data_IF_545400147438
#
_entry.id   IF_545400147438
#
_cell.length_a   1.000
_cell.length_b   1.000
_cell.length_c   1.000
_cell.angle_alpha   90.00
_cell.angle_beta   90.00
_cell.angle_gamma   90.00
#
_symmetry.space_group_name_H-M   'P 1'
#
loop_
_entity.id
_entity.type
_entity.pdbx_description
1 polymer ?
#
# COMPACT_ATOMS: atom_id res chain seq x y z
N UNK A 1 -18.14 -10.16 15.71
CA UNK A 1 -17.50 -9.06 15.77
C UNK A 1 -16.19 -9.30 15.94
N UNK A 2 -15.17 -9.20 15.02
CA UNK A 2 -13.66 -9.56 14.87
C UNK A 2 -12.79 -8.64 13.83
N UNK A 3 -11.96 -8.72 13.87
CA UNK A 3 -10.80 -7.56 12.55
C UNK A 3 -11.26 -8.56 11.83
N UNK A 4 -10.56 -8.54 10.18
CA UNK A 4 -10.87 -8.74 8.82
C UNK A 4 -10.20 -8.83 8.81
N UNK A 5 -9.67 -10.58 8.16
CA UNK A 5 -8.47 -11.16 7.95
C UNK A 5 -8.44 -10.89 6.46
N UNK A 6 -9.15 -10.74 5.78
CA UNK A 6 -9.58 -10.34 4.43
C UNK A 6 -10.32 -9.25 3.85
N UNK A 7 -9.51 -8.27 3.21
CA UNK A 7 -10.13 -7.10 2.36
C UNK A 7 -11.76 -7.58 1.48
N UNK A 8 -11.50 -8.59 0.91
CA UNK A 8 -12.64 -9.30 0.60
C UNK A 8 -13.59 -9.53 1.45
N UNK A 9 -13.77 -9.27 2.70
CA UNK A 9 -14.97 -9.13 3.60
C UNK A 9 -15.60 -8.18 3.75
N UNK A 10 -14.83 -7.38 3.43
CA UNK A 10 -15.77 -5.88 3.23
C UNK A 10 -17.14 -6.45 2.11
N UNK A 11 -16.96 -6.59 1.16
CA UNK A 11 -18.07 -7.49 0.30
C UNK A 11 -19.25 -8.00 1.01
N UNK A 12 -18.85 -8.34 2.74
CA UNK A 12 -19.65 -8.99 3.40
C UNK A 12 -20.82 -7.54 4.35
N UNK A 13 -20.15 -6.27 4.19
CA UNK A 13 -20.70 -5.38 4.59
C UNK A 13 -21.71 -4.79 4.04
N UNK A 14 -22.78 -4.05 4.93
CA UNK A 14 -24.03 -3.45 3.87
C UNK A 14 -23.48 -1.84 3.01
N UNK A 15 -24.01 -2.18 1.96
CA UNK A 15 -23.19 -1.15 0.90
C UNK A 15 -22.20 -1.37 -0.24
N UNK A 16 -21.43 -2.56 -0.43
CA UNK A 16 -20.44 -3.23 -0.74
C UNK A 16 -20.97 -4.75 -1.44
N UNK A 17 -21.76 -4.92 -1.50
CA UNK A 17 -22.61 -5.88 -1.90
C UNK A 17 -22.31 -6.27 -3.93
N UNK A 18 -21.84 -7.16 -3.75
CA UNK A 18 -21.52 -7.49 -5.51
C UNK A 18 -22.82 -8.14 -6.41
N UNK A 19 -24.07 -8.08 -5.44
CA UNK A 19 -25.18 -8.01 -6.74
C UNK A 19 -26.12 -6.59 -7.14
N UNK A 20 -25.37 -5.54 -6.30
CA UNK A 20 -25.97 -4.26 -6.72
C UNK A 20 -24.88 -3.67 -7.18
N UNK A 21 -25.20 -2.84 -8.69
CA UNK A 21 -23.94 -2.69 -9.59
C UNK A 21 -22.96 -1.55 -8.89
N UNK A 22 -23.72 -0.45 -8.32
CA UNK A 22 -23.43 0.79 -7.70
C UNK A 22 -22.23 0.16 -6.47
N UNK A 23 -22.73 -0.58 -5.79
CA UNK A 23 -22.13 -1.15 -4.60
C UNK A 23 -20.86 -1.74 -4.93
N UNK A 24 -21.07 -2.34 -5.76
CA UNK A 24 -19.54 -3.31 -6.55
C UNK A 24 -18.90 -2.11 -7.18
N UNK A 25 -18.69 -1.43 -7.70
CA UNK A 25 -18.12 -0.20 -8.22
C UNK A 25 -17.53 0.73 -7.29
N UNK A 26 -17.92 0.91 -6.15
CA UNK A 26 -17.68 1.54 -4.63
C UNK A 26 -16.42 0.81 -4.07
N UNK A 27 -16.58 -0.98 -4.29
CA UNK A 27 -15.69 -1.51 -3.74
C UNK A 27 -14.55 -1.52 -4.49
N UNK A 28 -14.77 -1.61 -5.87
CA UNK A 28 -13.60 -1.59 -6.57
C UNK A 28 -13.05 -0.23 -6.79
N UNK A 29 -13.62 0.92 -6.46
CA UNK A 29 -12.82 2.10 -6.14
C UNK A 29 -12.11 2.26 -4.88
N UNK A 30 -12.51 1.41 -3.92
CA UNK A 30 -11.72 1.41 -2.70
C UNK A 30 -10.91 0.31 -2.84
N UNK A 31 -10.71 -0.88 -3.33
CA UNK A 31 -9.81 -1.92 -3.30
C UNK A 31 -8.03 -1.28 -3.29
N UNK A 32 -7.64 -0.82 -3.98
CA UNK A 32 -6.42 0.01 -4.26
C UNK A 32 -5.54 0.76 -2.94
N UNK A 33 -6.96 1.21 -1.93
CA UNK A 33 -6.54 1.73 -1.14
C UNK A 33 -6.85 1.64 0.52
N UNK A 34 -7.50 0.42 0.33
CA UNK A 34 -7.41 -0.72 1.23
C UNK A 34 -6.51 -1.35 1.85
N UNK A 35 -6.78 -1.80 3.30
CA UNK A 35 -5.46 -3.61 3.78
C UNK A 35 -6.09 -3.79 4.59
N UNK A 36 -6.07 -5.43 4.93
CA UNK A 36 -6.92 -6.19 6.14
C UNK A 36 -5.29 -6.69 6.64
N UNK A 37 -4.71 -5.45 8.24
CA UNK A 37 -3.98 -6.17 8.60
C UNK A 37 -3.73 -6.24 9.87
N UNK A 38 -3.09 -7.27 10.76
CA UNK A 38 -3.52 -7.96 11.98
C UNK A 38 -2.95 -6.48 12.66
N UNK A 39 -4.27 -6.57 14.10
CA UNK A 39 -4.06 -5.46 15.00
C UNK A 39 -3.70 -5.69 16.31
N UNK A 40 -2.62 -7.26 16.46
CA UNK A 40 -2.55 -7.73 17.79
C UNK A 40 -1.73 -6.78 18.86
N UNK A 41 -1.50 -5.58 18.36
CA UNK A 41 -0.67 -4.04 19.35
C UNK A 41 -1.83 -3.02 19.06
N UNK A 42 -2.60 -2.85 18.16
CA UNK A 42 -3.39 -1.86 18.32
C UNK A 42 -3.28 -1.62 16.79
N UNK A 43 -3.97 -0.35 15.74
CA UNK A 43 -3.55 0.09 14.79
C UNK A 43 -2.70 -0.25 13.92
N UNK A 44 -2.40 -0.73 12.76
CA UNK A 44 -1.28 -0.74 12.16
C UNK A 44 -1.66 0.69 11.59
N UNK A 45 -0.24 2.01 11.86
CA UNK A 45 0.00 3.21 10.91
C UNK A 45 0.19 3.29 9.64
N UNK A 46 -0.20 3.87 8.90
CA UNK A 46 -0.26 4.26 7.52
C UNK A 46 1.09 4.53 7.40
N UNK A 47 1.73 3.80 5.96
CA UNK A 47 3.13 4.03 5.82
C UNK A 47 2.95 5.47 4.99
N UNK A 48 3.17 6.87 5.50
CA UNK A 48 4.00 7.43 4.47
C UNK A 48 4.51 7.46 3.06
N UNK A 49 5.68 6.92 3.25
CA UNK A 49 6.53 6.43 1.68
C UNK A 49 5.76 6.12 0.80
N UNK A 50 4.71 5.03 1.03
CA UNK A 50 4.33 4.05 0.46
C UNK A 50 2.68 4.49 -0.02
N UNK A 51 2.04 5.27 0.78
CA UNK A 51 0.57 5.72 0.89
C UNK A 51 0.29 6.45 -0.79
N UNK A 52 -1.09 6.06 -0.93
CA UNK A 52 -1.20 6.97 -2.54
C UNK A 52 -2.00 8.19 -2.04
N UNK A 53 -2.11 9.08 -2.87
CA UNK A 53 -2.18 10.18 -2.19
C UNK A 53 -3.79 10.55 -2.02
N UNK A 54 -4.57 9.80 -2.24
CA UNK A 54 -6.36 9.65 -1.51
C UNK A 54 -6.03 8.91 -0.16
N UNK A 55 -5.13 8.27 -0.13
CA UNK A 55 -4.90 7.23 1.46
C UNK A 55 -4.15 8.46 2.62
N UNK A 56 -2.92 9.64 2.17
CA UNK A 56 -2.47 10.68 2.64
C UNK A 56 -3.71 11.54 3.30
N UNK A 57 -4.84 12.55 1.85
CA UNK A 57 -5.43 13.43 2.34
C UNK A 57 -6.64 12.64 3.09
N UNK A 58 -7.05 11.35 3.37
CA UNK A 58 -7.91 10.75 4.36
C UNK A 58 -7.04 10.87 6.01
N UNK A 59 -5.98 11.27 6.48
CA UNK A 59 -5.29 11.12 7.24
C UNK A 59 -6.11 12.37 8.27
N UNK A 60 -6.44 13.04 8.13
CA UNK A 60 -6.99 14.58 8.88
C UNK A 60 -7.14 15.93 7.06
N UNK A 61 -7.87 16.27 7.91
CA UNK A 61 -8.61 17.73 7.22
C UNK A 61 -7.28 18.53 6.71
N UNK A 62 -6.19 18.73 7.71
CA UNK A 62 -5.07 19.06 7.17
C UNK A 62 -4.03 18.90 6.12
N UNK A 63 -4.45 17.80 5.88
CA UNK A 63 -3.55 16.46 4.91
C UNK A 63 -4.42 16.82 3.49
N UNK A 64 -5.72 16.98 3.27
CA UNK A 64 -6.44 16.89 2.63
C UNK A 64 -5.83 17.82 1.19
N UNK A 65 -5.39 18.90 1.37
CA UNK A 65 -4.84 19.75 0.25
C UNK A 65 -3.53 19.25 -0.09
N UNK A 66 -2.65 18.74 0.82
CA UNK A 66 -1.35 18.68 0.69
C UNK A 66 -1.13 17.08 0.40
N UNK A 67 -2.31 15.70 -0.06
CA UNK A 67 -2.09 14.50 -0.15
C UNK A 67 -0.95 14.20 -1.34
N UNK A 68 -1.26 14.88 -2.49
CA UNK A 68 -0.83 15.00 -3.86
C UNK A 68 0.93 15.37 -3.48
N UNK A 69 1.22 16.56 -3.07
CA UNK A 69 2.05 17.16 -2.62
C UNK A 69 3.30 16.14 -1.68
N UNK A 70 2.70 15.77 -0.95
CA UNK A 70 3.64 14.76 0.09
C UNK A 70 3.41 13.29 -0.77
N UNK A 71 3.03 13.02 -1.36
CA UNK A 71 3.20 11.14 -1.53
C UNK A 71 4.16 10.94 -2.52
N UNK A 72 5.23 9.83 -2.39
CA UNK A 72 6.18 9.66 -3.33
C UNK A 72 5.46 8.80 -4.39
N UNK A 73 4.32 8.49 -4.54
CA UNK A 73 3.81 7.36 -5.30
C UNK A 73 2.33 8.35 -5.71
N UNK A 74 2.32 8.39 -7.16
CA UNK A 74 1.02 8.93 -8.14
C UNK A 74 0.41 8.34 -8.73
N UNK A 75 0.64 6.51 -8.78
CA UNK A 75 -0.04 5.62 -9.17
C UNK A 75 -0.60 4.21 -8.08
N UNK A 76 -1.78 3.95 -8.68
CA UNK A 76 -2.38 2.56 -7.98
C UNK A 76 -1.24 1.40 -8.12
N UNK A 77 0.22 1.89 -7.61
CA UNK A 77 1.44 0.75 -8.10
C UNK A 77 1.01 -0.37 -8.63
N UNK A 78 0.07 -1.22 -8.61
CA UNK A 78 0.29 -2.89 -9.06
C UNK A 78 -0.36 -3.17 -10.41
N UNK A 79 -0.68 -2.30 -11.47
CA UNK A 79 -0.64 -2.30 -12.63
C UNK A 79 0.45 -2.02 -13.31
N UNK A 80 1.46 -1.18 -13.06
CA UNK A 80 2.54 -0.09 -12.68
C UNK A 80 3.96 -0.82 -12.40
N UNK A 81 3.85 -2.03 -12.14
CA UNK A 81 4.93 -2.96 -11.45
C UNK A 81 5.25 -3.79 -12.86
N UNK A 82 6.65 -3.61 -13.11
CA UNK A 82 6.80 -4.25 -14.38
C UNK A 82 6.81 -5.95 -14.45
N UNK A 83 6.52 -6.70 -15.72
CA UNK A 83 6.63 -7.93 -15.03
C UNK A 83 7.77 -8.01 -14.71
N UNK A 84 7.81 -9.49 -14.09
CA UNK A 84 9.20 -9.64 -13.47
C UNK A 84 10.15 -9.89 -14.11
N UNK A 85 11.19 -8.60 -14.18
CA UNK A 85 12.50 -8.84 -15.28
C UNK A 85 13.10 -9.63 -15.20
N UNK A 86 13.74 -9.92 -15.84
CA UNK A 86 14.84 -11.19 -16.00
C UNK A 86 15.84 -10.43 -15.41
N UNK A 87 16.23 -11.16 -13.89
CA UNK A 87 17.36 -10.91 -13.18
C UNK A 87 18.53 -11.07 -13.78
N UNK A 88 19.00 -12.26 -15.09
CA UNK A 88 19.15 -12.37 -15.76
C UNK A 88 20.03 -12.01 -17.33
N UNK A 89 18.96 -10.82 -17.38
CA UNK A 89 19.07 -10.16 -18.94
C UNK A 89 19.85 -8.70 -18.10
N UNK A 90 20.89 -8.55 -18.32
CA UNK A 90 22.13 -7.66 -18.36
C UNK A 90 21.81 -6.45 -19.51
N UNK A 91 20.73 -6.47 -20.15
CA UNK A 91 20.92 -5.38 -21.24
C UNK A 91 19.38 -4.69 -20.90
N UNK A 92 19.06 -4.98 -19.61
CA UNK A 92 17.22 -4.35 -19.40
C UNK A 92 17.72 -3.00 -18.60
N UNK A 93 18.40 -2.88 -18.14
CA UNK A 93 19.34 -1.53 -17.54
C UNK A 93 19.34 -0.53 -18.44
N UNK A 94 19.02 -0.46 -19.99
CA UNK A 94 19.25 1.02 -20.27
C UNK A 94 17.81 1.34 -21.55
N UNK A 95 16.66 1.08 -20.66
CA UNK A 95 15.72 1.33 -21.47
C UNK A 95 15.07 2.54 -19.97
N UNK A 96 15.16 2.65 -18.77
CA UNK A 96 14.77 3.30 -17.64
C UNK A 96 15.04 4.40 -18.08
N UNK A 97 14.49 5.38 -19.04
CA UNK A 97 14.70 6.66 -19.79
C UNK A 97 13.43 6.95 -19.96
N UNK A 98 12.23 6.97 -20.10
CA UNK A 98 11.19 7.03 -20.39
C UNK A 98 9.80 7.63 -19.02
N UNK A 99 10.29 8.84 -18.85
CA UNK A 99 9.02 9.91 -18.12
C UNK A 99 9.76 10.24 -16.49
N UNK A 100 10.62 10.40 -16.21
CA UNK A 100 10.98 10.90 -15.18
C UNK A 100 10.97 12.26 -14.70
N UNK A 101 9.55 12.79 -14.76
CA UNK A 101 9.15 13.76 -14.57
C UNK A 101 9.76 14.32 -13.44
N UNK A 102 10.35 15.49 -12.89
CA UNK A 102 11.10 16.05 -11.84
C UNK A 102 10.28 15.47 -10.28
N UNK A 103 10.03 14.51 -10.05
CA UNK A 103 9.24 13.88 -8.63
C UNK A 103 9.96 13.62 -7.90
N UNK A 104 10.41 14.34 -6.53
CA UNK A 104 10.95 13.92 -5.35
C UNK A 104 10.61 12.38 -5.01
N UNK A 105 11.22 10.77 -5.40
CA UNK A 105 10.94 10.26 -4.26
C UNK A 105 11.55 9.60 -3.75
N UNK A 106 12.56 10.62 -3.23
CA UNK A 106 13.20 10.55 -1.46
C UNK A 106 12.62 10.31 -0.53
N UNK A 107 12.78 9.08 0.33
CA UNK A 107 11.80 8.59 1.93
C UNK A 107 11.89 9.49 2.69
N UNK A 108 11.19 9.74 3.09
CA UNK A 108 11.08 10.47 4.57
C UNK A 108 11.59 9.05 5.44
N UNK A 109 13.01 9.84 6.33
CA UNK A 109 13.30 8.99 7.23
C UNK A 109 13.14 8.48 8.51
N UNK A 110 12.11 9.62 8.83
CA UNK A 110 11.50 9.47 10.37
C UNK A 110 9.90 10.80 10.12
N UNK A 111 9.47 10.77 11.13
CA UNK A 111 7.89 10.97 11.24
C UNK A 111 8.26 12.88 11.66
N UNK A 112 9.32 12.75 11.88
CA UNK A 112 9.61 14.61 11.87
C UNK A 112 9.90 15.31 11.08
N UNK A 113 10.55 14.48 10.14
CA UNK A 113 10.84 15.22 8.73
C UNK A 113 9.44 15.38 7.74
N UNK A 114 8.58 13.96 7.88
CA UNK A 114 7.25 13.69 7.24
C UNK A 114 6.18 15.41 7.63
N UNK A 115 6.38 15.73 9.36
CA UNK A 115 5.46 16.97 9.65
C UNK A 115 6.23 17.97 8.80
N UNK A 116 7.23 18.13 9.48
CA UNK A 116 7.95 19.53 9.10
C UNK A 116 8.24 19.98 7.40
N UNK A 117 7.84 18.64 6.97
CA UNK A 117 7.46 18.71 5.03
C UNK A 117 6.04 19.37 5.01
N UNK A 118 4.80 18.70 5.84
CA UNK A 118 3.43 18.75 5.83
C UNK A 118 3.29 20.53 6.66
N UNK A 119 3.46 20.70 7.40
CA UNK A 119 3.39 22.36 8.17
C UNK A 119 5.15 22.29 8.84
N UNK A 120 5.38 23.24 7.93
CA UNK A 120 6.77 23.91 8.36
C UNK A 120 6.38 25.05 9.43
N UNK A 121 7.29 25.13 10.58
CA UNK A 121 7.07 26.27 11.71
C UNK A 121 5.59 26.50 12.00
N UNK A 122 4.74 25.68 11.74
CA UNK A 122 3.45 26.16 12.65
C UNK A 122 3.19 24.94 13.81
N UNK A 123 3.93 23.89 14.00
CA UNK A 123 3.60 23.28 15.45
C UNK A 123 2.11 22.41 15.40
N UNK A 124 1.51 22.94 14.71
CA UNK A 124 0.13 22.12 14.07
C UNK A 124 -0.04 20.94 14.00
N UNK A 125 -0.65 20.02 14.90
CA UNK A 125 -0.52 18.92 14.59
C UNK A 125 -1.41 18.12 13.33
N UNK A 126 -0.18 17.76 12.12
CA UNK A 126 -1.17 17.15 11.17
C UNK A 126 -1.55 16.23 11.10
N UNK A 127 -2.29 15.23 11.79
CA UNK A 127 -2.60 13.88 12.22
C UNK A 127 -2.89 13.39 13.42
N UNK A 128 -3.92 12.59 13.48
CA UNK A 128 -3.59 11.89 15.02
C UNK A 128 -2.38 11.00 14.91
N UNK A 129 -2.02 11.12 16.42
CA UNK A 129 -0.46 10.36 16.88
C UNK A 129 -0.56 8.77 17.14
N UNK A 130 0.50 8.39 15.71
CA UNK A 130 0.67 6.62 15.75
C UNK A 130 -0.69 5.91 14.55
N UNK A 131 -1.94 7.04 13.81
CA UNK A 131 -2.29 7.11 12.33
C UNK A 131 -1.43 6.81 11.33
N UNK A 132 -0.06 7.74 11.45
CA UNK A 132 1.22 6.89 10.22
C UNK A 132 2.47 6.31 11.04
N UNK A 133 3.26 6.28 10.08
CA UNK A 133 4.64 5.83 10.31
C UNK A 133 5.72 6.71 8.66
N UNK A 134 6.75 6.45 8.56
CA UNK A 134 7.62 6.55 7.28
C UNK A 134 7.98 4.98 7.63
N UNK A 135 7.46 3.66 8.40
CA UNK A 135 8.34 2.55 8.44
C UNK A 135 6.92 1.54 8.05
N UNK A 136 7.00 0.06 7.64
CA UNK A 136 6.21 -0.60 7.71
C UNK A 136 6.70 -2.03 8.59
N UNK A 137 5.68 -2.89 8.82
CA UNK A 137 6.24 -4.04 9.67
C UNK A 137 5.37 -5.52 8.90
N UNK A 138 4.69 -4.83 8.12
CA UNK A 138 4.07 -5.63 6.55
C UNK A 138 3.98 -5.83 5.84
N UNK A 139 4.36 -7.18 4.72
CA UNK A 139 4.80 -7.13 3.54
C UNK A 139 4.16 -7.91 2.71
N UNK A 140 3.19 -7.48 1.62
CA UNK A 140 2.85 -8.66 0.97
C UNK A 140 3.68 -9.20 -0.39
N UNK A 141 4.35 -10.16 -0.90
CA UNK A 141 4.42 -11.18 -1.51
C UNK A 141 3.69 -11.62 -2.61
N UNK A 142 3.74 -11.28 -3.72
CA UNK A 142 3.16 -11.88 -4.69
C UNK A 142 3.86 -12.90 -5.97
N UNK A 143 3.64 -13.98 -5.91
CA UNK A 143 4.20 -14.72 -6.45
C UNK A 143 3.57 -16.00 -7.56
N UNK A 144 4.30 -15.52 -8.60
CA UNK A 144 3.27 -16.08 -9.64
C UNK A 144 4.50 -17.08 -10.61
N UNK A 145 3.41 -18.56 -10.47
CA UNK A 145 3.92 -19.78 -11.28
C UNK A 145 3.09 -20.43 -12.45
N UNK A 146 4.50 -20.48 -13.40
CA UNK A 146 3.98 -20.81 -14.68
C UNK A 146 4.94 -22.35 -15.13
N UNK A 147 3.58 -23.00 -15.15
CA UNK A 147 4.23 -24.75 -15.49
C UNK A 147 3.61 -25.14 -16.67
N UNK A 148 3.45 -25.61 -17.64
CA UNK A 148 3.09 -26.31 -18.63
C UNK A 148 1.50 -25.95 -19.04
N UNK A 149 1.57 -24.49 -19.13
CA UNK A 149 0.36 -23.43 -19.44
C UNK A 149 -0.84 -23.57 -18.15
N UNK A 150 -0.34 -23.95 -16.59
CA UNK A 150 -0.88 -23.86 -15.81
C UNK A 150 -0.74 -22.32 -15.50
N UNK A 151 -1.55 -21.26 -15.07
CA UNK A 151 -0.70 -19.94 -13.73
C UNK A 151 -1.33 -20.32 -12.63
N UNK A 152 -0.43 -20.30 -11.42
CA UNK A 152 -0.84 -20.29 -10.56
C UNK A 152 -0.62 -19.00 -9.72
N UNK A 153 -1.09 -18.03 -8.73
CA UNK A 153 -0.74 -16.91 -8.37
C UNK A 153 -0.93 -16.99 -7.30
N UNK A 154 0.33 -16.88 -5.95
CA UNK A 154 -0.12 -16.85 -4.76
C UNK A 154 0.54 -15.59 -4.15
N UNK A 155 -0.33 -15.03 -3.17
CA UNK A 155 -0.20 -13.76 -1.93
C UNK A 155 0.26 -14.30 -0.87
N UNK A 156 1.21 -13.97 -0.60
CA UNK A 156 1.65 -14.50 1.40
C UNK A 156 2.24 -13.04 1.56
N UNK A 157 1.35 -12.91 2.85
CA UNK A 157 1.10 -11.80 3.91
C UNK A 157 2.59 -12.17 4.87
N UNK A 158 3.75 -10.80 4.95
CA UNK A 158 4.87 -11.53 5.70
C UNK A 158 4.75 -10.38 6.79
N UNK A 159 5.33 -10.50 7.93
CA UNK A 159 5.58 -9.62 9.05
C UNK A 159 7.31 -9.57 9.59
N UNK A 160 7.32 -8.54 9.67
CA UNK A 160 8.96 -8.35 10.06
C UNK A 160 9.23 -7.56 11.18
N UNK A 161 9.68 -8.38 12.08
CA UNK A 161 9.58 -7.78 13.37
C UNK A 161 11.14 -6.76 13.29
N UNK A 162 11.51 -5.59 14.76
CA UNK A 162 12.57 -4.98 14.90
C UNK A 162 14.31 -5.40 14.52
N UNK A 163 14.45 -7.00 14.82
CA UNK A 163 15.05 -7.45 14.39
C UNK A 163 15.48 -8.14 13.42
N UNK A 164 14.61 -8.07 12.46
CA UNK A 164 14.66 -8.53 11.29
C UNK A 164 14.39 -9.68 10.77
N UNK A 165 13.96 -10.49 11.96
CA UNK A 165 12.91 -11.73 11.37
C UNK A 165 12.13 -11.71 10.87
N UNK A 166 11.46 -12.39 9.74
CA UNK A 166 10.33 -12.44 9.22
C UNK A 166 9.38 -13.60 9.15
N UNK A 167 8.36 -13.10 9.36
CA UNK A 167 7.15 -14.46 9.90
C UNK A 167 6.22 -14.80 8.56
N UNK A 168 5.57 -15.53 8.35
CA UNK A 168 4.15 -16.02 7.46
C UNK A 168 3.29 -15.43 7.96
N UNK A 169 2.38 -14.31 8.08
CA UNK A 169 0.90 -14.16 8.23
C UNK A 169 -0.20 -15.07 7.95
N UNK A 170 -0.65 -15.05 6.68
CA UNK A 170 -1.02 -15.65 5.85
C UNK A 170 -0.43 -15.84 4.24
N UNK A 171 -1.56 -17.05 3.87
CA UNK A 171 -1.04 -17.39 2.47
C UNK A 171 -2.35 -17.42 1.98
N UNK A 172 -2.90 -17.16 0.64
CA UNK A 172 -3.70 -17.07 -0.51
C UNK A 172 -3.28 -17.55 -1.55
N UNK A 173 -3.70 -18.68 -2.03
CA UNK A 173 -3.70 -18.91 -3.54
C UNK A 173 -4.99 -18.41 -4.41
N UNK A 174 -4.40 -17.93 -5.25
CA UNK A 174 -5.65 -18.00 -6.64
C UNK A 174 -5.10 -18.82 -7.28
N UNK A 175 -6.14 -19.83 -7.70
CA UNK A 175 -6.14 -20.76 -8.59
C UNK A 175 -6.86 -20.83 -9.76
N UNK A 176 -6.73 -20.39 -10.74
CA UNK A 176 -7.45 -20.62 -11.71
C UNK A 176 -7.98 -22.21 -12.38
#
# INVERSE_FOLDING_TARGET
NASFVSVSELQLVKGFSTLVEEEQADYELLMPHITALPTPGGPTPVNVNTATPQVMASLSEFLQPLGADLSRWDTEAYSDYPDCENIFDLAAEETSNTLEDQRDTTPYESTLIFEDSAAPESGEQIAEPGSYDVRSNYYQVRIDVTTEGVKLTQYTLLRRDPEGRSEIVRRSIDAL
#
